data_IF_235184433138
#
_entry.id   IF_235184433138
#
_cell.length_a   1.000
_cell.length_b   1.000
_cell.length_c   1.000
_cell.angle_alpha   90.00
_cell.angle_beta   90.00
_cell.angle_gamma   90.00
#
_symmetry.space_group_name_H-M   'P 1'
#
loop_
_entity.id
_entity.type
_entity.pdbx_description
1 polymer ?
#
# COMPACT_ATOMS: atom_id res chain seq x y z
N UNK A 1 12.10 -18.44 -12.93
CA UNK A 1 13.11 -18.22 -11.52
C UNK A 1 11.76 -18.25 -10.50
N UNK A 2 12.74 -19.14 -9.72
CA UNK A 2 11.80 -18.96 -7.98
C UNK A 2 11.60 -17.87 -7.14
N UNK A 3 10.59 -17.17 -6.32
CA UNK A 3 10.64 -16.14 -5.61
C UNK A 3 11.88 -15.69 -4.97
N UNK A 4 12.78 -16.73 -4.44
CA UNK A 4 13.93 -16.47 -3.77
C UNK A 4 15.32 -15.79 -4.47
N UNK A 5 15.14 -16.19 -5.43
CA UNK A 5 16.59 -15.64 -6.21
C UNK A 5 16.23 -14.25 -6.64
N UNK A 6 14.91 -13.39 -6.79
CA UNK A 6 14.82 -12.28 -6.60
C UNK A 6 15.40 -11.31 -5.27
N UNK A 7 16.45 -10.92 -6.13
CA UNK A 7 17.18 -10.13 -4.92
C UNK A 7 16.86 -8.69 -5.03
N UNK A 8 16.55 -7.75 -5.97
CA UNK A 8 16.30 -6.14 -6.20
C UNK A 8 14.58 -6.74 -6.78
N UNK A 9 14.11 -4.97 -6.36
CA UNK A 9 13.04 -4.72 -6.49
C UNK A 9 12.30 -4.29 -8.10
N UNK A 10 13.29 -3.65 -8.79
CA UNK A 10 13.58 -3.96 -10.46
C UNK A 10 13.21 -5.32 -10.77
N UNK A 11 14.09 -6.34 -10.38
CA UNK A 11 13.64 -7.73 -10.70
C UNK A 11 12.78 -8.21 -10.41
N UNK A 12 11.44 -8.01 -9.50
CA UNK A 12 10.53 -8.44 -8.68
C UNK A 12 9.44 -7.47 -9.29
N UNK A 13 9.37 -6.20 -9.88
CA UNK A 13 8.41 -5.55 -10.51
C UNK A 13 8.56 -6.33 -11.86
N UNK A 14 9.51 -6.54 -12.75
CA UNK A 14 9.83 -6.89 -14.06
C UNK A 14 8.51 -8.61 -13.99
N UNK A 15 8.80 -9.46 -12.53
CA UNK A 15 8.10 -10.43 -12.41
C UNK A 15 6.54 -10.34 -12.04
N UNK A 16 6.30 -9.24 -11.53
CA UNK A 16 4.97 -8.62 -11.77
C UNK A 16 4.26 -8.53 -12.79
N UNK A 17 4.86 -8.20 -13.73
CA UNK A 17 4.69 -8.03 -15.03
C UNK A 17 4.23 -9.20 -15.59
N UNK A 18 5.19 -9.59 -15.48
CA UNK A 18 5.34 -11.42 -16.32
C UNK A 18 3.77 -11.83 -16.02
N UNK A 19 4.07 -11.88 -14.66
CA UNK A 19 2.70 -12.26 -13.65
C UNK A 19 1.37 -11.93 -14.48
N UNK A 20 1.28 -10.42 -14.33
CA UNK A 20 0.20 -9.75 -15.01
C UNK A 20 0.01 -9.94 -16.49
N UNK A 21 0.68 -10.53 -17.09
CA UNK A 21 0.25 -10.49 -18.63
C UNK A 21 0.32 -11.89 -18.49
N UNK A 22 0.71 -13.19 -18.14
CA UNK A 22 0.25 -14.36 -18.07
C UNK A 22 -0.94 -14.51 -17.60
N UNK A 23 -1.13 -14.11 -16.41
CA UNK A 23 -2.46 -14.65 -15.73
C UNK A 23 -3.76 -13.20 -16.04
N UNK A 24 -3.69 -12.48 -16.75
CA UNK A 24 -4.90 -11.02 -17.13
C UNK A 24 -4.49 -10.55 -18.22
N UNK A 25 -4.14 -11.78 -19.32
CA UNK A 25 -3.78 -11.30 -20.77
C UNK A 25 -4.89 -10.00 -21.58
N UNK A 26 -6.04 -10.25 -21.21
CA UNK A 26 -6.88 -9.16 -21.65
C UNK A 26 -7.21 -7.46 -20.89
N UNK A 27 -6.60 -7.63 -19.81
CA UNK A 27 -6.36 -6.48 -18.76
C UNK A 27 -5.45 -5.43 -19.88
N UNK A 28 -5.91 -4.41 -19.79
CA UNK A 28 -5.30 -2.94 -20.76
C UNK A 28 -4.53 -2.07 -19.54
N UNK A 29 -4.70 -2.34 -18.40
CA UNK A 29 -3.83 -1.66 -17.44
C UNK A 29 -2.65 -2.35 -16.67
N UNK A 30 -1.74 -1.69 -16.76
CA UNK A 30 -0.11 -2.21 -15.69
C UNK A 30 -0.75 -2.38 -14.22
N UNK A 31 0.13 -3.65 -13.66
CA UNK A 31 0.36 -3.86 -12.43
C UNK A 31 1.20 -2.85 -11.57
N UNK A 32 1.02 -2.44 -10.47
CA UNK A 32 1.57 -1.40 -9.95
C UNK A 32 2.43 -1.86 -8.81
N UNK A 33 3.66 -1.62 -8.91
CA UNK A 33 4.52 -1.85 -7.46
C UNK A 33 4.26 -1.10 -6.10
N UNK A 34 4.99 -1.40 -4.97
CA UNK A 34 5.22 -0.82 -4.08
C UNK A 34 6.22 0.41 -4.37
N UNK A 35 5.91 2.09 -3.79
CA UNK A 35 6.38 2.60 -4.07
C UNK A 35 7.07 3.59 -2.66
N UNK A 36 8.17 4.91 -2.90
CA UNK A 36 8.42 5.29 -1.57
C UNK A 36 9.77 5.21 -1.12
N UNK A 37 10.22 5.19 0.06
CA UNK A 37 11.17 4.78 0.99
C UNK A 37 11.09 3.32 0.58
N UNK A 38 12.46 2.55 0.05
CA UNK A 38 12.56 1.38 -0.49
C UNK A 38 13.67 0.56 0.36
N UNK A 39 14.09 1.59 1.37
CA UNK A 39 15.30 0.81 2.18
C UNK A 39 14.69 0.58 3.44
N UNK A 40 14.52 -0.08 4.40
CA UNK A 40 14.35 0.20 5.74
C UNK A 40 12.90 1.24 6.11
N UNK A 41 11.99 1.15 5.28
CA UNK A 41 10.93 1.81 6.02
C UNK A 41 10.36 2.26 7.19
N UNK A 42 10.31 3.42 8.02
CA UNK A 42 9.46 3.40 9.41
C UNK A 42 7.87 2.46 9.42
N UNK A 43 7.49 2.95 8.12
CA UNK A 43 6.18 2.36 8.35
C UNK A 43 5.63 1.74 6.77
N UNK A 44 5.39 0.24 6.15
CA UNK A 44 5.29 0.03 4.97
C UNK A 44 3.70 -0.41 5.13
N UNK A 45 2.51 1.11 4.28
CA UNK A 45 1.32 0.56 4.43
C UNK A 45 0.85 -0.31 3.41
N UNK A 46 0.55 -1.29 3.63
CA UNK A 46 -0.25 -2.64 2.42
C UNK A 46 -1.92 -2.40 2.70
N UNK A 47 -1.92 -2.07 1.07
CA UNK A 47 -3.58 -1.73 0.86
C UNK A 47 -3.85 -3.05 -0.04
N UNK A 48 -5.06 -3.32 -0.55
CA UNK A 48 -5.92 -4.63 -1.37
C UNK A 48 -5.51 -4.06 -2.79
N UNK A 49 -5.97 -3.32 -3.38
CA UNK A 49 -4.91 -3.66 -4.96
C UNK A 49 -5.59 -2.21 -5.71
N UNK A 50 -5.01 -2.08 -6.54
CA UNK A 50 -5.07 -0.64 -7.54
C UNK A 50 -6.27 -0.72 -8.60
N UNK A 51 -6.32 0.82 -8.67
CA UNK A 51 -7.60 0.27 -9.17
C UNK A 51 -6.97 2.10 -10.69
N UNK A 52 -8.53 1.26 -11.64
CA UNK A 52 -7.66 2.56 -13.26
C UNK A 52 -7.98 4.47 -12.31
N UNK A 53 -8.56 4.37 -11.08
CA UNK A 53 -7.92 5.91 -10.97
C UNK A 53 -6.78 6.68 -10.62
N UNK A 54 -5.85 5.45 -10.39
CA UNK A 54 -4.18 5.54 -10.60
C UNK A 54 -3.72 5.76 -11.34
N UNK A 55 -3.26 6.75 -11.64
CA UNK A 55 -2.75 7.10 -13.30
C UNK A 55 -1.21 5.79 -13.25
N UNK A 56 -1.17 5.56 -12.59
CA UNK A 56 -0.22 4.64 -12.65
C UNK A 56 -0.05 3.07 -13.08
N UNK A 57 -1.48 3.18 -13.60
CA UNK A 57 -2.01 1.77 -14.27
C UNK A 57 -2.27 1.80 -15.68
N UNK A 58 -1.86 3.69 -16.31
CA UNK A 58 -2.11 3.96 -17.59
C UNK A 58 -1.05 3.15 -18.47
N UNK A 59 -0.72 2.34 -19.00
CA UNK A 59 0.67 1.59 -20.04
C UNK A 59 1.56 3.13 -20.33
N UNK A 60 0.58 4.55 -20.74
CA UNK A 60 1.45 5.11 -21.69
C UNK A 60 2.12 6.27 -20.47
N UNK A 61 2.29 5.91 -18.82
CA UNK A 61 2.13 7.04 -17.96
C UNK A 61 3.78 6.07 -17.81
N UNK A 62 4.86 7.62 -18.15
CA UNK A 62 6.01 7.31 -17.81
C UNK A 62 6.99 7.96 -16.69
N UNK A 63 6.05 8.48 -15.61
CA UNK A 63 6.81 8.92 -14.37
C UNK A 63 6.84 7.71 -13.38
N UNK A 64 6.55 7.88 -12.08
CA UNK A 64 6.90 7.12 -11.41
C UNK A 64 5.66 5.95 -11.16
N UNK A 65 5.57 4.79 -11.04
CA UNK A 65 4.39 3.78 -10.95
C UNK A 65 4.41 3.38 -9.74
N UNK A 66 3.22 3.69 -8.54
CA UNK A 66 3.31 3.44 -7.49
C UNK A 66 1.29 4.08 -6.84
N UNK A 67 1.35 2.96 -5.78
CA UNK A 67 -0.04 3.30 -5.23
C UNK A 67 -0.27 4.68 -5.25
N UNK A 68 -2.13 4.79 -5.32
CA UNK A 68 -2.57 6.33 -5.45
C UNK A 68 -1.70 7.35 -6.21
N UNK A 69 -0.97 7.68 -6.98
CA UNK A 69 -0.87 8.73 -8.03
C UNK A 69 -1.87 9.29 -8.93
N UNK A 70 -2.09 10.23 -8.85
CA UNK A 70 -2.95 10.82 -9.56
C UNK A 70 -4.28 10.73 -8.70
N UNK A 71 -4.38 10.17 -7.37
CA UNK A 71 -5.67 10.56 -6.30
C UNK A 71 -5.45 11.58 -5.51
N UNK A 72 -6.42 11.47 -4.82
CA UNK A 72 -7.10 12.87 -3.68
C UNK A 72 -7.40 12.27 -2.51
N UNK A 73 -8.16 11.11 -2.38
CA UNK A 73 -8.49 10.73 -1.49
C UNK A 73 -7.57 9.82 -0.10
N UNK A 74 -6.55 9.29 -0.79
CA UNK A 74 -5.96 8.93 0.17
C UNK A 74 -4.79 10.07 1.58
N UNK A 75 -4.87 11.01 0.42
CA UNK A 75 -3.56 12.11 0.65
C UNK A 75 -4.45 13.18 2.22
N UNK A 76 -6.08 13.21 1.57
CA UNK A 76 -6.38 13.47 2.47
C UNK A 76 -7.01 13.09 3.95
N UNK A 77 -6.36 11.60 3.46
CA UNK A 77 -6.60 10.55 5.01
C UNK A 77 -5.09 11.26 5.53
N UNK A 78 -4.18 10.91 5.23
CA UNK A 78 -2.84 10.61 5.82
C UNK A 78 -2.64 12.55 5.83
N UNK A 79 -2.85 13.49 5.24
CA UNK A 79 -3.44 15.17 5.91
C UNK A 79 -3.77 15.25 7.17
N UNK A 80 -5.30 14.67 7.33
CA UNK A 80 -6.33 14.78 8.57
C UNK A 80 -5.47 14.35 9.74
N UNK A 81 -4.55 12.75 9.40
CA UNK A 81 -3.53 12.01 10.31
C UNK A 81 -2.67 12.60 10.62
N UNK A 82 -2.16 13.86 10.25
CA UNK A 82 -0.82 14.90 10.52
C UNK A 82 0.19 14.13 10.01
N UNK A 83 -0.17 13.22 8.89
CA UNK A 83 1.23 12.70 8.04
C UNK A 83 1.35 13.17 6.72
N UNK A 84 0.43 14.70 6.45
CA UNK A 84 0.95 15.01 5.15
C UNK A 84 0.78 16.71 5.24
N UNK A 85 1.49 17.31 4.82
CA UNK A 85 1.51 18.91 4.38
C UNK A 85 0.93 19.55 3.92
N UNK A 86 0.50 20.74 4.58
CA UNK A 86 -1.18 21.32 4.13
C UNK A 86 -0.71 21.93 2.79
N UNK A 87 0.81 22.34 2.07
CA UNK A 87 1.08 22.96 1.20
C UNK A 87 0.98 21.96 -0.34
N UNK A 88 1.73 21.00 0.01
CA UNK A 88 1.37 19.80 -0.59
C UNK A 88 0.11 19.01 -0.93
N UNK A 89 -0.44 19.18 0.12
CA UNK A 89 -1.99 18.69 -0.21
C UNK A 89 -3.25 19.80 -0.82
N UNK A 90 -2.82 20.95 -0.34
CA UNK A 90 -3.39 22.38 -1.21
C UNK A 90 -3.04 21.83 -3.02
N UNK A 91 -2.03 21.79 -3.24
CA UNK A 91 -1.77 21.27 -4.40
C UNK A 91 -2.42 20.33 -4.89
N UNK A 92 -2.51 18.96 -5.09
CA UNK A 92 -3.10 17.98 -5.02
C UNK A 92 -4.56 18.86 -5.20
N UNK A 93 -5.28 19.29 -4.63
CA UNK A 93 -6.59 19.50 -4.43
C UNK A 93 -6.88 20.40 -5.38
N UNK A 94 -5.95 21.31 -5.76
CA UNK A 94 -6.13 21.96 -7.06
C UNK A 94 -5.96 21.80 -8.32
N UNK A 95 -5.12 20.72 -8.19
CA UNK A 95 -4.81 19.54 -9.89
C UNK A 95 -6.18 18.74 -10.12
N UNK A 96 -6.52 19.04 -11.54
CA UNK A 96 -7.29 18.00 -12.08
C UNK A 96 -6.66 16.63 -12.81
N UNK A 97 -5.02 16.75 -13.18
CA UNK A 97 -4.71 15.54 -13.14
C UNK A 97 -2.80 15.88 -12.61
N UNK A 98 -2.14 15.07 -12.64
CA UNK A 98 -0.61 14.78 -12.37
C UNK A 98 -0.05 14.68 -13.42
N UNK A 99 1.11 15.73 -13.66
CA UNK A 99 2.10 15.21 -14.45
C UNK A 99 3.55 14.68 -13.56
N UNK A 100 4.29 14.01 -14.31
CA UNK A 100 5.18 13.07 -13.84
C UNK A 100 6.11 14.18 -12.84
N UNK A 101 6.46 15.63 -13.00
CA UNK A 101 7.35 16.48 -11.55
C UNK A 101 6.58 16.22 -10.52
N UNK A 102 5.11 16.41 -10.60
CA UNK A 102 4.50 16.77 -9.51
C UNK A 102 4.20 15.11 -8.50
N UNK A 103 4.11 13.90 -9.53
CA UNK A 103 3.91 12.67 -9.21
C UNK A 103 4.97 12.27 -8.39
N UNK A 104 6.52 12.57 -8.65
CA UNK A 104 7.75 12.39 -7.91
C UNK A 104 7.79 13.20 -6.30
N UNK A 105 7.15 14.68 -7.01
CA UNK A 105 7.17 16.08 -5.29
C UNK A 105 6.80 14.66 -4.51
N UNK A 106 5.11 14.46 -4.89
CA UNK A 106 4.07 13.71 -3.66
C UNK A 106 5.01 12.48 -2.89
N UNK A 107 5.40 11.81 -4.01
CA UNK A 107 6.12 10.61 -3.23
C UNK A 107 8.01 10.54 -2.84
N UNK A 108 7.95 11.86 -3.31
CA UNK A 108 9.47 12.57 -2.73
C UNK A 108 9.04 12.75 -0.74
N UNK A 109 8.03 13.41 -0.96
CA UNK A 109 7.78 13.54 0.49
C UNK A 109 7.25 12.51 1.02
N UNK A 110 6.88 11.27 0.54
CA UNK A 110 5.98 10.46 1.46
C UNK A 110 7.50 9.12 1.46
N UNK A 111 8.37 9.15 0.54
CA UNK A 111 10.05 9.00 1.24
C UNK A 111 10.47 9.58 2.04
N UNK A 112 10.50 10.79 2.00
CA UNK A 112 10.67 11.63 3.38
C UNK A 112 10.68 11.44 4.79
N UNK A 113 9.55 10.89 4.73
CA UNK A 113 8.81 10.08 5.95
C UNK A 113 9.13 8.90 6.62
N UNK A 114 9.69 8.37 5.58
CA UNK A 114 10.14 6.89 5.67
C UNK A 114 9.10 6.19 5.29
N UNK A 115 8.09 6.50 4.68
CA UNK A 115 7.15 5.71 4.85
C UNK A 115 7.01 4.99 2.89
N UNK A 116 6.38 3.87 3.14
CA UNK A 116 6.31 2.94 1.98
C UNK A 116 4.82 2.43 1.55
N UNK A 117 4.48 2.63 0.51
CA UNK A 117 2.84 2.36 0.49
C UNK A 117 3.15 1.12 -0.78
N UNK A 118 2.50 0.24 -0.41
CA UNK A 118 2.20 -1.30 -1.44
C UNK A 118 1.03 -1.90 -1.45
N UNK A 119 0.22 -2.68 -2.10
CA UNK A 119 -0.45 -3.40 -2.37
C UNK A 119 -0.42 -4.89 -2.21
N UNK A 120 -1.45 -6.14 -1.22
CA UNK A 120 -1.16 -7.48 -1.44
C UNK A 120 -1.40 -7.93 -2.76
N UNK A 121 -2.48 -7.02 -3.60
CA UNK A 121 -2.49 -7.63 -5.10
C UNK A 121 -2.31 -6.31 -6.11
N UNK A 122 -1.34 -6.75 -6.94
CA UNK A 122 -0.32 -5.66 -7.68
C UNK A 122 -1.16 -5.50 -8.74
N UNK A 123 -2.96 -6.51 -9.17
CA UNK A 123 -3.11 -6.26 -10.38
C UNK A 123 -4.22 -4.95 -10.12
N UNK A 124 -4.91 -4.14 -10.90
CA UNK A 124 -5.35 -3.46 -11.10
C UNK A 124 -6.58 -3.68 -11.77
N UNK A 125 -7.73 -3.44 -10.67
CA UNK A 125 -9.03 -3.78 -11.56
C UNK A 125 -9.94 -2.12 -12.22
N UNK A 126 -10.63 -2.81 -13.03
CA UNK A 126 -11.66 -1.80 -13.98
C UNK A 126 -12.38 -1.29 -13.32
N UNK A 127 -12.74 -1.83 -12.53
CA UNK A 127 -14.10 -1.04 -11.49
C UNK A 127 -14.23 -1.18 -10.20
N UNK A 128 -13.19 -0.68 -9.53
CA UNK A 128 -13.09 -0.85 -7.80
C UNK A 128 -13.72 -2.54 -7.45
N UNK A 129 -13.29 -3.30 -8.47
CA UNK A 129 -13.47 -4.59 -7.69
C UNK A 129 -12.03 -4.82 -7.31
N UNK A 130 -12.67 -5.93 -5.81
CA UNK A 130 -11.85 -6.64 -4.69
C UNK A 130 -11.63 -7.72 -5.43
N UNK A 131 -10.21 -8.10 -5.17
CA UNK A 131 -9.33 -9.32 -5.88
C UNK A 131 -10.45 -10.49 -4.77
N UNK A 132 -10.19 -11.58 -6.07
CA UNK A 132 -10.88 -12.70 -5.10
C UNK A 132 -9.87 -13.40 -4.89
N UNK A 133 -10.00 -14.75 -4.15
CA UNK A 133 -9.16 -15.42 -3.39
C UNK A 133 -7.75 -16.27 -4.33
N UNK A 134 -8.12 -16.22 -5.64
CA UNK A 134 -6.84 -16.93 -6.28
C UNK A 134 -6.01 -15.63 -7.08
N UNK A 135 -6.73 -14.25 -6.76
CA UNK A 135 -5.65 -13.17 -7.18
C UNK A 135 -5.00 -13.02 -6.36
N UNK A 136 -5.08 -12.99 -4.60
CA UNK A 136 -4.87 -12.75 -3.77
C UNK A 136 -3.70 -13.86 -3.16
N UNK A 137 -4.05 -15.40 -3.56
CA UNK A 137 -2.50 -16.28 -3.75
C UNK A 137 -2.09 -15.93 -4.33
N UNK A 138 -2.16 -15.04 -5.56
CA UNK A 138 -1.39 -15.40 -6.97
C UNK A 138 -0.21 -14.11 -6.37
N UNK A 139 -0.32 -13.34 -6.09
CA UNK A 139 0.32 -11.64 -5.65
C UNK A 139 1.12 -11.79 -4.08
N UNK A 140 0.91 -12.90 -3.21
CA UNK A 140 0.83 -12.60 -1.75
C UNK A 140 2.72 -13.16 -1.66
N UNK A 141 2.90 -14.13 -2.84
CA UNK A 141 4.47 -14.60 -2.78
C UNK A 141 5.07 -13.31 -3.10
N UNK A 142 4.31 -12.12 -4.31
CA UNK A 142 5.42 -11.14 -4.76
C UNK A 142 5.35 -10.10 -3.44
N UNK A 143 4.35 -9.60 -2.65
CA UNK A 143 4.61 -8.87 -1.30
C UNK A 143 5.49 -9.34 -0.20
N UNK A 144 5.50 -10.93 0.24
CA UNK A 144 6.20 -10.95 0.74
C UNK A 144 8.02 -11.22 0.42
N UNK A 145 8.07 -11.26 -1.06
CA UNK A 145 9.57 -11.01 -1.28
C UNK A 145 9.73 -9.85 -1.23
N UNK A 146 8.70 -8.48 -1.09
CA UNK A 146 8.67 -7.17 -1.59
C UNK A 146 9.07 -6.91 -0.21
N UNK A 147 8.61 -7.34 1.06
CA UNK A 147 8.95 -6.66 2.22
C UNK A 147 9.80 -7.57 2.89
N UNK A 148 10.82 -8.87 2.39
CA UNK A 148 12.03 -9.40 2.63
C UNK A 148 13.22 -8.42 2.22
N UNK A 149 13.01 -7.84 0.79
CA UNK A 149 13.75 -6.45 0.54
C UNK A 149 13.75 -5.62 0.90
N UNK A 150 12.52 -4.73 1.20
CA UNK A 150 12.41 -3.72 2.00
C UNK A 150 12.61 -3.27 3.18
N UNK A 151 12.28 -4.16 4.04
CA UNK A 151 12.57 -4.75 5.45
C UNK A 151 11.88 -4.00 6.34
N UNK A 152 10.69 -3.23 6.18
CA UNK A 152 10.20 -2.02 6.75
C UNK A 152 10.02 -2.24 8.25
N UNK A 153 10.26 -1.56 9.33
CA UNK A 153 10.08 -1.25 10.87
C UNK A 153 8.60 -1.95 11.37
N UNK A 154 7.85 -1.34 10.66
CA UNK A 154 6.13 -1.96 11.37
C UNK A 154 5.57 -1.48 9.33
N UNK A 155 4.42 -2.72 9.46
CA UNK A 155 3.53 -2.72 8.31
C UNK A 155 2.17 -2.44 8.66
N UNK A 156 1.64 -1.31 8.44
CA UNK A 156 0.33 -0.91 8.81
C UNK A 156 -1.01 -1.72 7.33
N UNK A 157 -1.42 -2.79 7.90
CA UNK A 157 -2.17 -3.07 7.02
C UNK A 157 -4.14 -2.62 7.16
N UNK A 158 -4.70 -2.37 5.69
CA UNK A 158 -5.33 -1.65 5.49
C UNK A 158 -6.80 -2.66 5.32
N UNK A 159 -7.39 -2.97 6.55
CA UNK A 159 -8.48 -3.71 5.73
C UNK A 159 -7.88 -5.35 6.60
N UNK A 160 -9.11 -6.39 7.01
CA UNK A 160 -8.93 -7.36 7.01
C UNK A 160 -8.20 -8.51 5.84
N UNK A 161 -8.40 -8.04 4.93
CA UNK A 161 -7.47 -8.79 4.01
C UNK A 161 -5.94 -8.83 3.93
N UNK A 162 -5.42 -7.78 3.92
CA UNK A 162 -4.07 -8.13 4.06
C UNK A 162 -3.40 -8.39 5.41
N UNK A 163 -3.91 -7.77 6.79
CA UNK A 163 -3.99 -8.26 7.66
C UNK A 163 -3.83 -9.93 7.81
N UNK A 164 -4.67 -10.66 7.57
CA UNK A 164 -5.31 -12.15 7.86
C UNK A 164 -4.48 -12.80 6.73
N UNK A 165 -3.67 -12.59 5.39
CA UNK A 165 -2.97 -12.85 4.91
C UNK A 165 -1.96 -13.46 5.15
N UNK A 166 -1.04 -11.98 5.85
CA UNK A 166 0.22 -11.66 6.25
C UNK A 166 0.25 -12.91 7.79
N UNK A 167 -0.35 -12.06 8.68
CA UNK A 167 -0.41 -13.06 10.00
C UNK A 167 -1.29 -14.66 10.16
N UNK A 168 -1.68 -14.83 9.43
CA UNK A 168 -2.78 -15.79 9.68
C UNK A 168 -3.51 -15.76 11.05
N UNK A 169 -3.77 -14.61 11.36
CA UNK A 169 -4.81 -14.43 12.58
C UNK A 169 -5.86 -14.04 11.81
N UNK A 170 -6.99 -14.04 12.37
CA UNK A 170 -8.35 -12.99 12.52
C UNK A 170 -8.99 -12.82 13.86
N UNK A 171 -8.94 -11.79 13.71
CA UNK A 171 -9.63 -10.32 14.31
C UNK A 171 -10.55 -9.59 13.96
N UNK A 172 -11.27 -8.90 15.27
CA UNK A 172 -12.73 -7.85 15.32
C UNK A 172 -11.91 -6.54 15.06
N UNK A 173 -11.89 -5.60 13.92
CA UNK A 173 -11.05 -4.55 13.90
C UNK A 173 -11.65 -3.33 14.94
N UNK A 174 -13.45 -3.46 15.54
CA UNK A 174 -13.85 -3.06 16.31
C UNK A 174 -12.78 -2.92 17.60
N UNK A 175 -12.53 -4.21 18.24
CA UNK A 175 -11.99 -4.30 19.20
C UNK A 175 -10.85 -3.72 19.31
N UNK A 176 -10.03 -4.30 18.52
CA UNK A 176 -8.29 -3.54 17.99
C UNK A 176 -8.32 -2.15 18.26
N UNK A 177 -9.79 -1.17 17.08
CA UNK A 177 -9.51 0.24 17.56
C UNK A 177 -10.27 0.42 18.67
N UNK A 178 -10.97 0.40 19.95
CA UNK A 178 -11.68 0.40 20.93
C UNK A 178 -10.25 0.45 21.95
N UNK A 179 -9.50 -0.57 21.76
CA UNK A 179 -8.10 -0.79 22.79
C UNK A 179 -7.30 -0.12 21.93
N UNK A 180 -6.77 0.31 20.83
CA UNK A 180 -5.77 1.10 19.96
C UNK A 180 -6.49 2.82 21.03
N UNK A 181 -7.26 3.03 21.16
CA UNK A 181 -7.78 4.35 21.32
C UNK A 181 -7.85 4.34 22.94
N UNK A 182 -8.27 3.32 23.87
CA UNK A 182 -8.30 3.69 25.44
C UNK A 182 -7.04 3.58 25.82
N UNK A 183 -5.53 2.66 24.80
CA UNK A 183 -4.39 2.70 25.12
C UNK A 183 -3.59 3.95 24.70
N UNK A 184 -4.38 4.61 24.14
CA UNK A 184 -3.78 5.90 23.20
C UNK A 184 -2.30 5.34 22.34
N UNK A 185 -2.74 4.38 22.02
CA UNK A 185 -1.51 3.92 21.07
C UNK A 185 -1.76 2.36 19.81
N UNK A 186 -0.83 2.50 19.07
CA UNK A 186 -1.09 1.23 18.27
C UNK A 186 -1.21 0.27 19.20
N UNK A 187 -1.26 -1.39 19.02
CA UNK A 187 -0.74 -2.62 19.42
C UNK A 187 -0.24 -2.90 18.25
N UNK A 188 1.20 -3.75 18.65
CA UNK A 188 1.78 -4.85 17.66
C UNK A 188 1.68 -6.12 17.58
N UNK A 189 1.35 -6.71 16.39
CA UNK A 189 1.48 -8.09 16.31
C UNK A 189 2.44 -8.05 15.89
N UNK A 190 3.86 -9.11 16.92
CA UNK A 190 4.74 -9.45 15.79
C UNK A 190 4.76 -10.42 15.30
N UNK A 191 5.29 -10.76 13.93
CA UNK A 191 5.21 -11.81 12.76
C UNK A 191 6.35 -11.80 12.24
N UNK A 192 6.48 -13.34 11.82
CA UNK A 192 7.68 -13.73 10.75
C UNK A 192 7.14 -13.60 9.16
N UNK A 193 7.30 -12.81 8.65
CA UNK A 193 6.97 -12.58 7.28
C UNK A 193 8.12 -13.23 5.50
N UNK A 194 7.86 -14.92 5.34
CA UNK A 194 9.22 -14.74 4.83
C UNK A 194 10.13 -15.05 5.67
N UNK A 195 11.55 -14.34 5.84
CA UNK A 195 12.62 -14.35 6.80
C UNK A 195 12.92 -13.33 7.52
N UNK A 196 12.02 -12.39 7.46
CA UNK A 196 11.96 -11.08 8.40
C UNK A 196 10.99 -11.41 9.64
N UNK A 197 11.74 -10.69 10.30
CA UNK A 197 10.57 -10.22 12.03
C UNK A 197 10.16 -9.30 11.57
N UNK A 198 8.85 -8.27 11.95
CA UNK A 198 8.14 -7.31 11.38
C UNK A 198 7.04 -6.94 12.69
N UNK A 199 6.48 -5.96 12.74
CA UNK A 199 5.49 -5.55 13.81
C UNK A 199 4.30 -5.46 12.26
N UNK A 200 3.24 -6.17 13.03
CA UNK A 200 2.09 -5.76 12.00
C UNK A 200 1.12 -5.13 12.75
N UNK A 201 0.10 -3.47 12.49
CA UNK A 201 -0.67 -2.87 13.10
C UNK A 201 -2.08 -3.34 12.06
N UNK A 202 -3.20 -3.36 12.26
CA UNK A 202 -4.15 -3.60 11.41
C UNK A 202 -4.52 -1.92 11.21
N UNK A 203 -5.63 -1.36 10.27
CA UNK A 203 -6.18 -0.03 10.61
C UNK A 203 -7.35 -0.73 9.13
N UNK A 204 -8.51 0.28 9.40
CA UNK A 204 -9.67 0.53 9.10
C UNK A 204 -9.11 0.88 7.25
N UNK A 205 -9.69 0.36 6.33
CA UNK A 205 -9.33 0.53 5.49
C UNK A 205 -10.04 2.24 5.03
N UNK A 206 -9.30 3.32 4.23
CA UNK A 206 -9.35 4.40 4.52
C UNK A 206 -9.76 5.47 3.89
N UNK A 207 -10.70 4.37 2.48
CA UNK A 207 -11.17 5.30 1.51
C UNK A 207 -12.72 4.46 0.90
N UNK A 208 -13.37 4.99 0.11
CA UNK A 208 -14.52 4.33 -0.19
C UNK A 208 -15.38 3.54 0.79
N UNK A 209 -16.26 2.36 0.88
CA UNK A 209 -16.97 1.70 1.74
C UNK A 209 -15.98 0.94 3.22
N UNK A 210 -15.15 1.60 3.02
CA UNK A 210 -13.80 1.32 4.68
C UNK A 210 -14.71 2.42 5.72
N UNK A 211 -14.01 3.01 6.74
CA UNK A 211 -14.03 3.43 7.89
C UNK A 211 -12.83 4.60 7.88
N UNK A 212 -13.15 5.86 7.05
CA UNK A 212 -12.14 7.07 6.60
C UNK A 212 -11.76 7.76 8.42
N UNK A 213 -13.16 7.68 9.13
CA UNK A 213 -12.87 8.55 10.70
C UNK A 213 -11.92 7.43 10.77
N UNK A 214 -12.10 6.48 11.57
CA UNK A 214 -11.15 5.47 12.18
C UNK A 214 -9.60 5.19 11.80
N UNK A 215 -9.77 5.22 10.57
CA UNK A 215 -8.03 4.83 9.93
C UNK A 215 -7.27 6.28 10.32
N UNK A 216 -8.12 7.41 9.94
CA UNK A 216 -7.52 9.14 11.09
C UNK A 216 -7.28 8.49 11.86
N UNK A 217 -8.30 8.24 12.72
CA UNK A 217 -7.82 7.96 14.66
C UNK A 217 -7.01 7.53 14.85
N UNK A 218 -6.44 5.83 14.21
CA UNK A 218 -5.60 5.25 14.04
C UNK A 218 -4.05 5.70 13.30
N UNK A 219 -4.01 6.16 12.28
CA UNK A 219 -2.85 7.14 11.93
C UNK A 219 -2.34 7.91 12.76
N UNK A 220 -3.43 8.56 13.39
CA UNK A 220 -2.80 10.05 14.14
C UNK A 220 -2.06 9.02 15.42
N UNK A 221 -1.91 8.09 16.00
CA UNK A 221 -1.06 7.25 16.92
C UNK A 221 0.13 6.66 16.43
N UNK A 222 0.34 6.73 14.83
CA UNK A 222 1.50 6.56 14.56
C UNK A 222 2.28 7.72 14.98
N UNK A 223 3.55 7.24 15.51
CA UNK A 223 4.78 7.96 16.66
C UNK A 223 5.57 7.77 14.99
#
# INVERSE_FOLDING_TARGET
MTMEKISSLTALYNHVIGLNNKHFPKSKLMPIPGGGELNKPKYMFVFINPTIRNISTNPEWNGIRAPFIGTKNIWRIFHKAGHFENNLMQEIEKRKSWDEPFAEKVYGFIKSKGFNFTNIVKWAGENADLPNREKIKLFLPTLIREIEIVKPQNIVTFGLIPYEALTLQKIRLEEYYQESMRMNKVIRTEVTIGRIQTNILPCYFPIGRGNPKRAVEILKLLK
#
